data_IF_242536084349
#
_entry.id   IF_242536084349
#
_cell.length_a   1.000
_cell.length_b   1.000
_cell.length_c   1.000
_cell.angle_alpha   90.00
_cell.angle_beta   90.00
_cell.angle_gamma   90.00
#
_symmetry.space_group_name_H-M   'P 1'
#
loop_
_entity.id
_entity.type
_entity.pdbx_description
1 polymer ?
#
# COMPACT_ATOMS: atom_id res chain seq x y z
N UNK A 1 17.11 -49.31 -22.96
CA UNK A 1 16.75 -48.98 -21.59
C UNK A 1 17.43 -50.20 -20.45
N UNK A 2 18.36 -49.87 -19.79
CA UNK A 2 18.77 -51.15 -18.82
C UNK A 2 18.48 -50.12 -17.91
N UNK A 3 17.57 -51.33 -17.33
CA UNK A 3 16.92 -50.70 -15.53
C UNK A 3 17.90 -51.56 -14.70
N UNK A 4 19.04 -50.94 -13.99
CA UNK A 4 19.45 -51.27 -13.05
C UNK A 4 18.58 -51.72 -11.67
N UNK A 5 18.52 -53.40 -11.89
CA UNK A 5 17.99 -53.72 -10.73
C UNK A 5 18.63 -53.98 -9.65
N UNK A 6 19.23 -53.06 -9.05
CA UNK A 6 19.71 -53.15 -7.59
C UNK A 6 19.39 -53.36 -6.68
N UNK A 7 19.44 -54.60 -5.77
CA UNK A 7 18.22 -54.93 -4.78
C UNK A 7 18.85 -53.93 -3.88
N UNK A 8 17.92 -52.98 -3.14
CA UNK A 8 18.08 -52.38 -1.79
C UNK A 8 18.13 -53.09 -0.88
N UNK A 9 18.84 -53.40 0.22
CA UNK A 9 19.34 -53.70 1.15
C UNK A 9 18.71 -52.68 2.53
N UNK A 10 17.30 -52.95 3.05
CA UNK A 10 17.27 -52.32 4.67
C UNK A 10 17.19 -53.32 5.55
N UNK A 11 18.19 -52.69 6.61
CA UNK A 11 18.55 -53.46 7.93
C UNK A 11 18.74 -52.55 8.95
N UNK A 12 18.68 -52.65 10.30
CA UNK A 12 18.94 -51.97 11.36
C UNK A 12 20.46 -51.60 11.69
N UNK A 13 20.96 -53.15 11.18
CA UNK A 13 22.63 -52.84 11.14
C UNK A 13 22.93 -51.30 10.13
N UNK A 14 22.39 -51.42 8.95
CA UNK A 14 22.65 -50.32 7.88
C UNK A 14 22.67 -48.72 8.43
N UNK A 15 21.17 -48.79 9.60
CA UNK A 15 20.57 -47.36 9.97
C UNK A 15 21.84 -47.14 10.58
N UNK A 16 22.00 -48.28 11.58
CA UNK A 16 23.60 -47.28 12.98
C UNK A 16 24.65 -47.41 12.07
N UNK A 17 24.91 -47.83 11.18
CA UNK A 17 26.20 -47.27 10.10
C UNK A 17 26.14 -46.01 9.69
N UNK A 18 24.94 -45.54 8.80
CA UNK A 18 24.44 -44.42 8.34
C UNK A 18 24.31 -43.47 9.42
N UNK A 19 23.89 -43.56 10.77
CA UNK A 19 23.88 -42.45 11.76
C UNK A 19 25.37 -42.32 11.96
N UNK A 20 26.31 -43.52 12.37
CA UNK A 20 27.80 -43.02 12.20
C UNK A 20 28.05 -42.34 11.31
N UNK A 21 28.21 -43.00 10.11
CA UNK A 21 28.26 -41.54 8.68
C UNK A 21 27.77 -40.06 8.75
N UNK A 22 26.91 -40.41 9.10
CA UNK A 22 26.10 -38.99 9.05
C UNK A 22 26.51 -38.13 10.15
N UNK A 23 27.06 -38.83 11.33
CA UNK A 23 27.90 -37.68 12.45
C UNK A 23 28.92 -37.08 12.04
N UNK A 24 30.05 -38.21 11.31
CA UNK A 24 31.37 -37.90 10.78
C UNK A 24 30.83 -36.46 9.96
N UNK A 25 29.93 -36.61 9.03
CA UNK A 25 29.62 -36.27 7.98
C UNK A 25 29.64 -34.15 8.64
N UNK A 26 28.64 -34.61 9.18
CA UNK A 26 28.46 -33.22 10.47
C UNK A 26 29.33 -32.50 10.39
N UNK A 27 30.32 -33.26 10.84
CA UNK A 27 31.68 -32.32 11.63
C UNK A 27 32.36 -32.24 10.40
N UNK A 28 32.24 -32.60 9.02
CA UNK A 28 33.11 -32.19 8.20
C UNK A 28 32.39 -31.36 7.32
N UNK A 29 30.94 -31.07 7.45
CA UNK A 29 30.39 -30.15 6.54
C UNK A 29 29.58 -29.32 7.57
N UNK A 30 30.35 -28.72 8.34
CA UNK A 30 30.08 -27.90 9.83
C UNK A 30 30.01 -25.97 8.76
N UNK A 31 29.18 -26.03 7.91
CA UNK A 31 29.10 -25.01 7.25
C UNK A 31 27.41 -24.77 7.68
N UNK A 32 27.12 -24.41 8.89
CA UNK A 32 26.01 -24.43 9.83
C UNK A 32 24.90 -23.23 9.02
N UNK A 33 25.76 -22.53 7.85
CA UNK A 33 24.90 -21.24 7.12
C UNK A 33 24.29 -22.07 5.91
N UNK A 34 24.79 -23.23 5.44
CA UNK A 34 24.22 -23.89 4.14
C UNK A 34 23.18 -25.40 4.64
N UNK A 35 23.06 -25.64 5.72
CA UNK A 35 21.95 -26.82 6.51
C UNK A 35 20.90 -25.67 6.95
N UNK A 36 21.09 -24.14 7.85
CA UNK A 36 20.10 -23.34 8.06
C UNK A 36 19.70 -22.96 6.46
N UNK A 37 20.08 -22.10 6.06
CA UNK A 37 19.61 -22.07 4.16
C UNK A 37 18.94 -23.18 3.77
N UNK A 38 19.33 -24.67 3.84
CA UNK A 38 18.49 -25.43 3.26
C UNK A 38 16.77 -25.77 4.34
N UNK A 39 17.26 -25.64 5.43
CA UNK A 39 16.04 -25.81 6.27
C UNK A 39 15.03 -24.20 6.27
N UNK A 40 15.43 -23.26 6.70
CA UNK A 40 14.89 -22.33 5.58
C UNK A 40 14.06 -22.38 4.22
N UNK A 41 14.67 -22.91 3.50
CA UNK A 41 13.96 -23.18 1.91
C UNK A 41 13.10 -24.28 1.99
N UNK A 42 13.47 -25.39 3.12
CA UNK A 42 12.22 -26.27 2.54
C UNK A 42 10.76 -26.06 3.77
N UNK A 43 11.38 -25.39 4.96
CA UNK A 43 10.57 -24.86 5.71
C UNK A 43 9.49 -23.62 4.67
N UNK A 44 9.76 -22.18 3.91
CA UNK A 44 9.46 -21.41 3.33
C UNK A 44 8.68 -22.60 1.91
N UNK A 45 9.13 -23.76 2.02
CA UNK A 45 8.51 -24.11 0.42
C UNK A 45 6.84 -24.65 0.93
N UNK A 46 7.14 -25.54 1.80
CA UNK A 46 5.61 -25.42 2.84
C UNK A 46 4.69 -24.70 3.04
N UNK A 47 5.26 -23.28 3.63
CA UNK A 47 4.47 -22.28 4.20
C UNK A 47 4.08 -21.09 2.91
N UNK A 48 4.86 -21.74 1.72
CA UNK A 48 4.17 -20.79 0.52
C UNK A 48 3.11 -21.35 -0.32
N UNK A 49 3.17 -22.84 -0.02
CA UNK A 49 1.64 -23.23 -0.49
C UNK A 49 0.28 -23.22 0.71
N UNK A 50 0.63 -22.82 2.01
CA UNK A 50 0.02 -23.13 2.31
C UNK A 50 -1.39 -21.59 2.12
N UNK A 51 -2.67 -21.82 1.96
CA UNK A 51 -3.56 -21.09 1.34
C UNK A 51 -3.78 -19.92 2.45
N UNK A 52 -3.67 -19.93 3.52
CA UNK A 52 -4.25 -19.38 5.04
C UNK A 52 -3.00 -17.92 4.87
N UNK A 53 -2.01 -18.65 4.41
CA UNK A 53 -0.93 -16.95 5.01
C UNK A 53 -1.08 -16.45 4.04
N UNK A 54 -1.21 -16.97 2.35
CA UNK A 54 -1.67 -15.91 1.75
C UNK A 54 -2.63 -14.71 1.69
N UNK A 55 -4.29 -15.68 2.53
CA UNK A 55 -5.28 -15.09 2.75
C UNK A 55 -4.75 -13.64 3.97
N UNK A 56 -3.99 -14.18 4.55
CA UNK A 56 -3.89 -12.87 5.81
C UNK A 56 -2.78 -11.70 5.06
N UNK A 57 -1.76 -11.98 3.60
CA UNK A 57 -1.14 -10.63 3.30
C UNK A 57 -1.94 -10.06 2.56
N UNK A 58 -3.03 -10.66 1.73
CA UNK A 58 -4.33 -10.23 1.12
C UNK A 58 -5.07 -9.56 1.96
N UNK A 59 -5.15 -9.30 3.02
CA UNK A 59 -6.46 -8.92 3.85
C UNK A 59 -5.51 -7.48 4.61
N UNK A 60 -4.47 -7.88 5.03
CA UNK A 60 -3.25 -6.69 5.15
C UNK A 60 -3.12 -5.83 4.38
N UNK A 61 -3.08 -6.25 3.05
CA UNK A 61 -3.05 -5.52 1.34
C UNK A 61 -4.31 -4.34 1.16
N UNK A 62 -5.44 -5.34 1.51
CA UNK A 62 -6.98 -4.23 1.79
C UNK A 62 -6.90 -3.19 3.13
N UNK A 63 -6.26 -3.42 4.20
CA UNK A 63 -6.27 -2.62 4.86
C UNK A 63 -5.70 -1.36 4.88
N UNK A 64 -3.92 -1.93 4.11
CA UNK A 64 -3.18 -0.88 3.69
C UNK A 64 -3.60 0.10 2.64
N UNK A 65 -4.62 -0.51 1.85
CA UNK A 65 -5.52 0.54 0.64
C UNK A 65 -6.56 1.64 1.84
N UNK A 66 -7.09 0.77 2.35
CA UNK A 66 -8.24 1.61 3.15
C UNK A 66 -7.32 2.57 4.20
N UNK A 67 -6.12 2.61 4.50
CA UNK A 67 -5.48 3.09 5.53
C UNK A 67 -4.95 4.50 4.52
N UNK A 68 -4.53 4.13 3.37
CA UNK A 68 -3.64 5.54 2.11
C UNK A 68 -5.20 6.34 1.89
N UNK A 69 -6.22 5.79 1.99
CA UNK A 69 -7.87 7.06 1.47
C UNK A 69 -7.79 7.80 2.51
N UNK A 70 -7.94 6.77 4.07
CA UNK A 70 -8.04 7.76 5.21
C UNK A 70 -6.42 8.69 5.99
N UNK A 71 -5.47 8.78 5.56
CA UNK A 71 -4.24 9.04 5.42
C UNK A 71 -4.50 10.15 4.15
N UNK A 72 -4.94 10.05 2.91
CA UNK A 72 -4.96 11.50 1.70
C UNK A 72 -5.91 12.32 2.48
N UNK A 73 -6.99 11.97 3.25
CA UNK A 73 -8.36 12.61 3.32
C UNK A 73 -7.85 13.69 5.04
N UNK A 74 -7.17 13.14 5.86
CA UNK A 74 -6.56 13.80 7.17
C UNK A 74 -5.53 14.43 6.33
N UNK A 75 -4.40 14.36 5.13
CA UNK A 75 -3.02 15.21 4.78
C UNK A 75 -4.19 16.17 3.81
N UNK A 76 -4.98 16.11 3.15
CA UNK A 76 -5.71 17.44 2.52
C UNK A 76 -6.51 18.05 3.74
N UNK A 77 -7.52 17.53 4.97
CA UNK A 77 -7.83 18.79 5.53
C UNK A 77 -6.76 19.07 6.15
N UNK A 78 -5.36 18.75 6.60
CA UNK A 78 -4.04 19.14 7.11
C UNK A 78 -3.42 20.16 6.75
N UNK A 79 -3.60 20.34 5.09
CA UNK A 79 -3.20 20.99 4.52
C UNK A 79 -4.22 22.40 3.66
N UNK A 80 -5.00 22.07 4.08
CA UNK A 80 -6.75 22.78 4.00
C UNK A 80 -5.99 23.84 5.24
N UNK A 81 -6.22 23.13 6.46
CA UNK A 81 -6.19 24.31 8.05
C UNK A 81 -4.85 24.97 7.57
N UNK A 82 -3.75 24.62 7.08
CA UNK A 82 -2.64 25.62 7.03
C UNK A 82 -2.23 26.22 5.96
N UNK A 83 -3.46 26.27 4.86
CA UNK A 83 -3.23 27.23 4.02
C UNK A 83 -4.41 28.52 4.16
N UNK A 84 -5.47 28.09 5.30
CA UNK A 84 -6.58 28.42 5.27
C UNK A 84 -5.85 29.91 6.46
N UNK A 85 -5.09 29.40 7.10
CA UNK A 85 -4.48 30.85 7.92
C UNK A 85 -3.60 32.17 6.73
N UNK A 86 -3.50 32.07 5.51
CA UNK A 86 -2.67 32.26 4.44
C UNK A 86 -3.88 33.26 3.42
N UNK A 87 -5.06 31.82 3.27
CA UNK A 87 -6.18 32.53 2.62
C UNK A 87 -7.40 31.31 2.91
N UNK A 88 -8.16 31.87 3.82
CA UNK A 88 -9.38 31.49 4.11
C UNK A 88 -10.54 31.58 3.45
N UNK A 89 -10.49 32.22 2.38
CA UNK A 89 -11.77 32.11 1.47
C UNK A 89 -11.44 30.95 0.22
N UNK A 90 -10.59 30.84 0.29
CA UNK A 90 -10.53 29.19 -0.85
C UNK A 90 -11.42 28.41 -0.32
N UNK A 91 -11.53 27.80 0.83
CA UNK A 91 -12.03 26.77 1.13
C UNK A 91 -13.24 26.51 0.67
N UNK A 92 -13.95 28.13 1.29
CA UNK A 92 -15.33 28.06 0.54
C UNK A 92 -15.70 27.98 -1.12
N UNK A 93 -15.24 28.06 -1.75
CA UNK A 93 -14.62 28.72 -2.86
C UNK A 93 -14.52 27.38 -3.91
N UNK A 94 -13.91 26.13 -3.18
CA UNK A 94 -13.05 24.85 -3.87
C UNK A 94 -13.27 24.06 -2.66
N UNK A 95 -14.89 23.17 -3.16
CA UNK A 95 -14.61 21.98 -1.92
C UNK A 95 -14.17 20.40 -2.78
N UNK A 96 -13.45 20.38 -3.51
CA UNK A 96 -12.85 19.42 -3.77
C UNK A 96 -11.44 19.70 -4.08
N UNK A 97 -11.32 18.55 -2.66
CA UNK A 97 -9.80 18.25 -1.96
C UNK A 97 -8.39 18.22 -3.33
N UNK A 98 -8.66 17.54 -4.24
CA UNK A 98 -7.41 16.92 -5.16
C UNK A 98 -7.59 18.47 -6.15
N UNK A 99 -8.77 19.20 -6.24
CA UNK A 99 -8.78 20.36 -7.11
C UNK A 99 -7.87 21.52 -5.68
N UNK A 100 -8.77 21.83 -5.29
CA UNK A 100 -7.56 22.73 -3.98
C UNK A 100 -6.38 22.95 -4.17
N UNK A 101 -5.67 21.35 -4.15
CA UNK A 101 -4.48 21.14 -3.87
C UNK A 101 -3.75 21.82 -5.58
N UNK A 102 -3.81 21.30 -6.03
CA UNK A 102 -3.90 21.48 -7.95
C UNK A 102 -3.72 23.11 -7.92
N UNK A 103 -4.99 23.72 -7.45
CA UNK A 103 -5.08 25.50 -7.61
C UNK A 103 -4.19 26.11 -6.54
N UNK A 104 -3.63 25.51 -5.29
CA UNK A 104 -2.71 25.99 -4.20
C UNK A 104 -1.43 26.33 -4.73
N UNK A 105 -1.33 24.93 -5.49
CA UNK A 105 0.03 24.30 -5.73
C UNK A 105 0.85 25.25 -6.83
N UNK A 106 -0.47 25.71 -7.82
CA UNK A 106 -0.43 26.44 -9.18
C UNK A 106 0.01 28.12 -8.49
N UNK A 107 -0.97 28.47 -7.59
CA UNK A 107 -1.21 29.64 -6.82
C UNK A 107 0.10 30.34 -5.77
N UNK A 108 0.55 29.56 -5.44
CA UNK A 108 1.59 29.75 -3.71
C UNK A 108 1.16 30.97 -3.09
N UNK A 109 1.27 32.22 -3.45
CA UNK A 109 0.79 33.05 -2.68
C UNK A 109 -0.14 33.83 -3.46
N UNK A 110 -1.17 34.50 -3.11
CA UNK A 110 -2.38 35.34 -3.08
C UNK A 110 -1.91 36.39 -4.39
N UNK A 111 -0.62 37.05 -4.03
CA UNK A 111 -0.34 38.08 -5.00
C UNK A 111 0.01 37.09 -6.16
N UNK A 112 -0.32 35.95 -6.31
CA UNK A 112 0.33 35.25 -7.71
C UNK A 112 -1.45 34.95 -8.27
N UNK A 113 -2.48 35.21 -7.65
CA UNK A 113 -3.73 34.76 -7.61
C UNK A 113 -4.40 35.50 -8.99
N UNK A 114 -3.79 36.83 -8.69
CA UNK A 114 -4.43 37.69 -10.20
C UNK A 114 -3.76 37.68 -11.32
N UNK A 115 -2.38 37.06 -11.44
CA UNK A 115 -1.55 36.50 -12.72
C UNK A 115 -1.54 36.11 -13.42
N UNK A 116 -2.23 34.71 -12.57
CA UNK A 116 -2.48 33.36 -13.24
C UNK A 116 -4.12 32.61 -13.62
N UNK A 117 -3.62 32.02 -14.72
CA UNK A 117 -4.82 31.58 -15.78
C UNK A 117 -5.76 30.66 -15.05
N UNK A 118 -6.99 30.09 -14.50
CA UNK A 118 -7.49 29.23 -14.01
C UNK A 118 -8.19 28.28 -15.03
N UNK A 119 -8.10 28.01 -16.41
CA UNK A 119 -8.89 27.71 -17.21
C UNK A 119 -9.06 26.26 -17.17
N UNK A 120 -9.00 25.60 -15.83
CA UNK A 120 -9.45 24.30 -15.73
C UNK A 120 -10.61 24.65 -14.63
N UNK A 121 -11.25 25.64 -14.26
CA UNK A 121 -12.03 26.38 -13.48
C UNK A 121 -12.77 27.25 -13.61
N UNK A 122 -13.24 27.33 -14.63
CA UNK A 122 -13.72 28.55 -15.68
C UNK A 122 -14.57 29.53 -14.62
N UNK A 123 -15.26 28.49 -13.92
CA UNK A 123 -16.89 29.57 -12.99
C UNK A 123 -16.27 30.21 -12.04
N UNK A 124 -15.15 29.13 -11.51
CA UNK A 124 -14.69 29.47 -9.74
C UNK A 124 -13.60 30.32 -10.27
N UNK A 125 -13.00 31.03 -11.27
CA UNK A 125 -11.78 31.74 -11.31
C UNK A 125 -12.42 33.41 -10.98
N UNK A 126 -13.12 33.67 -11.46
CA UNK A 126 -13.91 35.08 -11.09
C UNK A 126 -14.02 35.16 -9.58
N UNK A 127 -15.13 34.41 -8.70
CA UNK A 127 -14.77 34.74 -7.46
C UNK A 127 -13.50 34.63 -6.68
N UNK A 128 -12.45 33.45 -7.14
CA UNK A 128 -10.89 33.13 -7.07
C UNK A 128 -10.26 34.42 -6.86
N UNK A 129 -10.49 35.29 -7.94
CA UNK A 129 -9.54 36.05 -7.94
C UNK A 129 -9.90 37.41 -7.27
N UNK A 130 -11.45 37.65 -6.67
CA UNK A 130 -12.01 38.90 -6.10
C UNK A 130 -11.93 38.56 -4.46
N UNK A 131 -11.84 37.27 -4.48
CA UNK A 131 -11.96 37.01 -2.63
C UNK A 131 -9.91 37.23 -2.71
N UNK A 132 -9.02 36.78 -3.58
CA UNK A 132 -7.45 36.96 -3.55
C UNK A 132 -7.46 38.48 -3.60
N UNK A 133 -8.39 39.47 -4.08
CA UNK A 133 -8.25 40.67 -3.73
C UNK A 133 -8.55 41.46 -2.18
N UNK A 134 -9.80 40.12 -1.81
CA UNK A 134 -10.38 41.04 -0.61
C UNK A 134 -10.14 39.85 1.14
N UNK A 135 -9.40 38.83 0.49
CA UNK A 135 -8.60 38.09 1.64
C UNK A 135 -8.13 38.63 3.07
N UNK A 136 -8.90 38.34 3.79
CA UNK A 136 -8.80 38.72 5.26
C UNK A 136 -7.56 37.95 5.70
N UNK A 137 -6.95 36.74 5.38
CA UNK A 137 -5.61 35.91 5.66
C UNK A 137 -4.22 36.69 6.13
N UNK A 138 -3.48 35.75 6.40
CA UNK A 138 -2.26 36.37 6.96
C UNK A 138 -1.18 35.98 5.83
N UNK A 139 0.10 37.14 5.91
CA UNK A 139 0.94 36.86 4.66
C UNK A 139 2.26 36.06 5.25
N UNK A 140 1.90 35.02 4.38
CA UNK A 140 2.69 33.32 4.85
C UNK A 140 4.25 34.15 4.43
N UNK A 141 5.10 33.03 5.68
CA UNK A 141 6.38 32.93 4.91
C UNK A 141 6.65 32.42 4.19
N UNK A 142 7.42 32.67 2.87
CA UNK A 142 8.23 31.39 1.89
C UNK A 142 8.55 30.07 2.18
N UNK A 143 9.31 29.94 3.37
CA UNK A 143 9.30 29.18 4.36
C UNK A 143 8.48 28.18 4.62
N UNK A 144 7.38 28.68 5.15
CA UNK A 144 5.83 28.13 5.50
C UNK A 144 4.89 27.43 4.00
N UNK A 145 5.26 28.23 3.18
CA UNK A 145 4.72 28.25 1.73
C UNK A 145 5.33 26.92 1.15
N UNK A 146 6.41 27.24 0.87
CA UNK A 146 7.07 25.95 0.23
C UNK A 146 6.56 24.48 1.57
N UNK A 147 6.60 24.13 2.19
CA UNK A 147 6.60 23.11 3.32
C UNK A 147 4.64 23.14 2.62
N UNK A 148 3.85 24.00 2.90
CA UNK A 148 2.71 23.46 2.58
C UNK A 148 2.34 23.01 0.78
N UNK A 149 2.95 23.42 0.15
CA UNK A 149 3.29 23.32 -1.28
C UNK A 149 3.64 21.49 -1.57
N UNK A 150 4.87 21.45 -0.26
CA UNK A 150 5.29 19.81 -0.49
C UNK A 150 4.26 19.27 0.42
N UNK A 151 3.29 19.36 0.50
CA UNK A 151 2.41 18.42 1.30
C UNK A 151 1.22 18.04 0.70
N UNK A 152 1.16 19.27 -0.67
CA UNK A 152 0.11 19.11 -1.32
C UNK A 152 0.28 18.24 -2.82
N UNK A 153 1.99 18.19 -2.62
CA UNK A 153 2.85 17.30 -3.70
C UNK A 153 2.25 15.57 -2.82
N UNK A 154 2.46 15.54 -1.71
CA UNK A 154 1.94 14.36 -1.49
C UNK A 154 0.87 13.98 -1.43
N UNK A 155 -0.51 14.75 -1.35
CA UNK A 155 -1.51 14.52 -1.28
C UNK A 155 -1.87 14.12 -2.77
N UNK A 156 -1.19 14.94 -3.72
CA UNK A 156 -1.66 14.85 -5.55
C UNK A 156 -0.65 13.34 -5.72
N UNK A 157 -0.01 12.93 -4.72
CA UNK A 157 1.09 11.42 -5.43
C UNK A 157 0.07 10.46 -4.37
N UNK A 158 -0.58 10.56 -4.07
CA UNK A 158 -1.53 9.39 -3.27
C UNK A 158 -2.48 9.26 -4.01
N UNK A 159 -3.08 10.67 -4.35
CA UNK A 159 -4.39 10.38 -5.07
C UNK A 159 -4.47 10.13 -6.88
N UNK A 160 -3.06 9.84 -7.15
CA UNK A 160 -2.85 9.51 -8.19
C UNK A 160 -2.52 7.68 -8.07
N UNK A 161 -1.98 7.51 -6.89
CA UNK A 161 -2.41 5.54 -6.34
C UNK A 161 -3.30 5.33 -6.38
N UNK A 162 -4.40 6.02 -6.13
CA UNK A 162 -5.89 6.04 -5.13
C UNK A 162 -7.06 5.92 -6.63
N UNK A 163 -6.62 6.99 -7.64
CA UNK A 163 -7.36 6.76 -8.39
C UNK A 163 -6.99 5.95 -9.91
N UNK A 164 -5.73 4.99 -9.87
CA UNK A 164 -4.93 4.25 -10.78
C UNK A 164 -5.91 3.35 -10.77
N UNK A 165 -6.34 3.07 -11.96
CA UNK A 165 -7.77 1.86 -12.12
C UNK A 165 -7.40 0.08 -11.78
N UNK A 166 -5.25 0.24 -11.70
CA UNK A 166 -5.47 -1.10 -11.74
C UNK A 166 -5.33 -1.28 -10.09
N UNK A 167 -5.13 -0.09 -8.83
CA UNK A 167 -5.44 -0.85 -7.91
C UNK A 167 -6.51 -1.05 -7.08
N UNK A 168 -7.44 -0.10 -8.13
CA UNK A 168 -8.94 -0.69 -7.67
C UNK A 168 -9.89 -1.74 -8.12
N UNK A 169 -8.81 -2.34 -9.53
CA UNK A 169 -9.33 -3.50 -9.95
C UNK A 169 -8.41 -4.83 -9.23
N UNK A 170 -7.82 -4.60 -8.92
CA UNK A 170 -6.71 -5.55 -7.91
C UNK A 170 -7.59 -5.88 -6.61
N UNK A 171 -7.82 -4.73 -6.16
CA UNK A 171 -8.85 -4.87 -4.63
C UNK A 171 -10.15 -5.37 -4.93
N UNK A 172 -10.97 -4.85 -6.22
CA UNK A 172 -12.20 -5.80 -6.39
C UNK A 172 -12.47 -7.07 -6.44
N UNK A 173 -11.11 -8.11 -7.12
CA UNK A 173 -10.84 -9.40 -7.11
C UNK A 173 -10.19 -10.10 -5.80
N UNK A 174 -9.65 -9.17 -5.24
CA UNK A 174 -9.02 -9.64 -3.85
C UNK A 174 -10.68 -10.36 -3.23
N UNK A 175 -11.30 -8.91 -2.75
CA UNK A 175 -12.78 -9.22 -2.29
C UNK A 175 -13.64 -10.03 -3.03
N UNK A 176 -13.55 -10.67 -4.12
CA UNK A 176 -14.49 -11.07 -4.86
C UNK A 176 -14.10 -12.93 -3.88
N UNK A 177 -12.73 -13.00 -4.35
CA UNK A 177 -11.77 -14.22 -4.18
C UNK A 177 -12.33 -14.39 -2.63
N UNK A 178 -12.07 -13.04 -1.60
CA UNK A 178 -11.88 -13.81 -0.18
C UNK A 178 -13.78 -14.28 0.13
N UNK A 179 -14.54 -13.51 -0.70
CA UNK A 179 -16.22 -12.90 -0.30
C UNK A 179 -16.28 -15.10 -0.84
N UNK A 180 -16.03 -15.13 -2.45
CA UNK A 180 -16.24 -16.50 -2.12
C UNK A 180 -16.11 -17.93 -1.45
N UNK A 181 -14.62 -17.88 -0.39
CA UNK A 181 -14.08 -18.73 0.28
C UNK A 181 -15.08 -18.79 1.25
N UNK A 182 -15.61 -17.24 1.66
CA UNK A 182 -15.97 -17.21 3.16
C UNK A 182 -17.75 -18.34 2.90
N UNK A 183 -18.09 -17.45 1.90
CA UNK A 183 -19.40 -18.46 1.29
C UNK A 183 -19.25 -20.08 1.20
N UNK A 184 -18.44 -20.02 0.95
CA UNK A 184 -18.30 -21.91 0.48
C UNK A 184 -17.68 -21.96 2.01
N UNK A 185 -17.15 -21.39 2.67
CA UNK A 185 -17.08 -22.06 4.13
C UNK A 185 -18.41 -22.05 4.68
N UNK A 186 -19.49 -21.22 4.97
CA UNK A 186 -20.39 -20.99 5.28
C UNK A 186 -21.48 -21.89 5.08
N UNK A 187 -20.78 -22.59 3.55
CA UNK A 187 -21.99 -23.88 2.77
C UNK A 187 -21.60 -24.93 3.59
N UNK A 188 -20.20 -25.12 3.73
CA UNK A 188 -19.46 -26.04 3.90
C UNK A 188 -20.27 -26.78 5.28
N UNK A 189 -19.95 -25.70 6.42
CA UNK A 189 -20.25 -25.69 7.96
C UNK A 189 -21.90 -26.01 7.83
N UNK A 190 -22.59 -25.95 7.27
CA UNK A 190 -23.98 -26.10 7.38
C UNK A 190 -24.57 -27.56 6.97
N UNK A 191 -23.44 -28.55 6.25
CA UNK A 191 -23.16 -29.60 5.87
C UNK A 191 -23.18 -30.32 7.09
N UNK A 192 -21.73 -29.84 7.64
CA UNK A 192 -21.09 -30.68 8.72
C UNK A 192 -21.98 -30.48 10.00
N UNK A 193 -23.31 -30.03 10.21
CA UNK A 193 -23.84 -29.94 11.10
C UNK A 193 -25.55 -31.39 11.36
N UNK A 194 -25.35 -31.22 10.28
CA UNK A 194 -26.61 -32.77 9.91
C UNK A 194 -25.93 -33.93 10.02
#
# INVERSE_FOLDING_TARGET
>A
MLRNEIECVHSNAVMEMMGGAINQLLELIADSAMSLGLSHRMSRHEIKFSPDMVDIMLIQAIENMDDIDKELNISAMRSEEWYDWHFPEIASIIQDKILYAKTVKMMRDRTNAAKLDFSKIEELEIELKEAGMTSMGTEACDLNLNTVVAQLDHVISLAKVTSRPASVKHKGKILQSLATKTALAVHCNAFSDV
#
